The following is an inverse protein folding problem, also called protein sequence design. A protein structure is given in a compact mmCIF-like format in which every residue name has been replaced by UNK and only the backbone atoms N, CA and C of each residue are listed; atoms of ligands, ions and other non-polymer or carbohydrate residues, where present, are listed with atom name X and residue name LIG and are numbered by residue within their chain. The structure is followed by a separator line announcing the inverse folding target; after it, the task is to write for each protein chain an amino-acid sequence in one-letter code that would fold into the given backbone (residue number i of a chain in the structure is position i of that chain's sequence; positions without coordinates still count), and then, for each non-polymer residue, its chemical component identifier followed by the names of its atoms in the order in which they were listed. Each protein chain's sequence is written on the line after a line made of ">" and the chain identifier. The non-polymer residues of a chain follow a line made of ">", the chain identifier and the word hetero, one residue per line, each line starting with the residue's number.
data_IF_137397435739
#
_entry.id   IF_137397435739
#
_cell.length_a   1.000
_cell.length_b   1.000
_cell.length_c   1.000
_cell.angle_alpha   90.00
_cell.angle_beta   90.00
_cell.angle_gamma   90.00
#
_symmetry.space_group_name_H-M   'P 1'
#
loop_
_entity.id
_entity.type
_entity.pdbx_description
1 polymer ?
#
# COMPACT_ATOMS: atom_id res chain seq x y z
N UNK A 1 -11.27 8.54 -15.50
CA UNK A 1 -11.36 9.07 -14.01
C UNK A 1 -10.71 9.55 -13.07
N UNK A 2 -10.13 10.50 -12.41
CA UNK A 2 -9.26 10.88 -11.63
C UNK A 2 -9.86 11.37 -10.20
N UNK A 3 -9.42 11.30 -8.82
CA UNK A 3 -9.71 12.10 -7.60
C UNK A 3 -8.73 13.13 -7.74
N UNK A 4 -8.91 14.24 -7.95
CA UNK A 4 -8.14 15.43 -7.44
C UNK A 4 -7.93 16.16 -6.10
N UNK A 5 -9.04 15.79 -4.74
CA UNK A 5 -8.76 16.44 -4.07
C UNK A 5 -9.94 15.56 -2.74
N UNK A 6 -9.42 15.23 -1.74
CA UNK A 6 -10.37 14.64 -0.70
C UNK A 6 -10.20 15.89 0.23
N UNK A 7 -10.95 16.44 1.29
CA UNK A 7 -11.28 16.75 2.41
C UNK A 7 -12.26 16.15 3.52
N UNK A 8 -11.49 15.96 4.62
CA UNK A 8 -11.76 15.28 5.75
C UNK A 8 -11.91 15.43 6.87
N UNK A 9 -13.35 15.73 7.73
CA UNK A 9 -13.27 16.58 8.93
C UNK A 9 -13.92 15.96 10.24
N UNK A 10 -13.20 15.98 11.16
CA UNK A 10 -13.94 14.79 12.25
C UNK A 10 -14.24 13.53 11.97
N UNK A 11 -13.37 12.56 11.23
CA UNK A 11 -14.09 11.32 10.98
C UNK A 11 -12.47 10.40 11.43
N UNK A 12 -13.45 9.31 12.01
CA UNK A 12 -12.24 8.34 12.85
C UNK A 12 -11.08 9.11 14.20
N UNK A 13 -10.04 9.16 13.53
CA UNK A 13 -8.63 9.36 14.37
C UNK A 13 -8.62 11.02 13.88
N UNK A 14 -8.92 11.82 12.65
CA UNK A 14 -9.07 12.59 12.04
C UNK A 14 -9.63 13.55 12.61
N UNK A 15 -9.10 14.60 12.88
CA UNK A 15 -9.34 15.91 13.02
C UNK A 15 -9.91 16.57 11.51
N UNK A 16 -8.82 16.80 10.78
CA UNK A 16 -8.90 17.32 9.02
C UNK A 16 -7.59 17.13 8.58
N UNK A 17 -7.55 16.46 7.83
CA UNK A 17 -6.59 16.53 6.68
C UNK A 17 -7.55 16.26 5.21
N UNK A 18 -6.45 17.73 4.08
CA UNK A 18 -6.79 17.92 2.98
C UNK A 18 -5.88 17.60 2.38
N UNK A 19 -5.99 16.66 1.07
CA UNK A 19 -5.27 15.67 0.45
C UNK A 19 -5.69 15.84 -0.85
N UNK A 20 -4.45 16.76 -1.85
CA UNK A 20 -4.63 16.59 -3.29
C UNK A 20 -3.72 15.40 -4.05
N UNK A 21 -4.20 14.98 -4.94
CA UNK A 21 -3.71 13.71 -5.43
C UNK A 21 -3.20 13.81 -6.94
N UNK A 22 -2.08 13.15 -7.16
CA UNK A 22 -1.66 13.09 -8.48
C UNK A 22 -2.46 11.93 -9.54
N UNK A 23 -2.49 11.86 -10.97
CA UNK A 23 -3.34 11.31 -11.68
C UNK A 23 -3.12 9.86 -11.86
N UNK A 24 -1.87 9.78 -11.50
CA UNK A 24 -0.82 8.19 -11.66
C UNK A 24 -1.18 7.71 -10.26
N UNK A 25 0.06 8.03 -9.55
CA UNK A 25 0.56 7.34 -8.10
C UNK A 25 0.69 8.21 -7.52
N UNK A 26 -0.38 7.79 -6.14
CA UNK A 26 -0.15 8.11 -5.07
C UNK A 26 0.40 7.72 -3.41
N UNK A 27 1.28 7.36 -2.89
CA UNK A 27 1.59 7.04 -1.36
C UNK A 27 1.48 7.67 -0.31
N UNK A 28 0.46 7.26 0.38
CA UNK A 28 -0.01 7.48 1.96
C UNK A 28 1.35 7.05 3.14
N UNK A 29 2.14 8.09 3.56
CA UNK A 29 2.90 7.18 4.55
C UNK A 29 3.00 8.09 5.61
N UNK A 30 3.45 7.78 7.02
CA UNK A 30 3.67 8.56 8.01
C UNK A 30 3.34 7.33 9.36
N UNK A 31 3.11 8.12 10.69
CA UNK A 31 3.00 7.47 11.99
C UNK A 31 1.67 6.43 11.95
N UNK A 32 2.10 5.41 12.70
CA UNK A 32 0.98 4.75 12.93
C UNK A 32 -0.37 5.20 13.53
N UNK A 33 -1.53 4.87 13.09
CA UNK A 33 -2.88 5.65 14.06
C UNK A 33 -3.25 7.23 13.29
N UNK A 34 -2.28 7.50 12.47
CA UNK A 34 -2.14 8.82 11.46
C UNK A 34 -3.82 9.02 10.83
N UNK A 35 -3.77 8.15 10.28
CA UNK A 35 -5.59 7.43 10.12
C UNK A 35 -5.10 7.39 8.25
N UNK A 36 -4.10 6.83 7.90
CA UNK A 36 -3.73 6.19 6.43
C UNK A 36 -4.89 5.23 5.60
N UNK A 37 -5.55 4.23 6.76
CA UNK A 37 -6.44 3.59 6.21
C UNK A 37 -8.31 4.18 6.02
N UNK A 38 -8.01 5.37 7.45
CA UNK A 38 -9.12 5.92 7.07
C UNK A 38 -9.05 6.75 5.58
N UNK A 39 -8.32 7.45 5.36
CA UNK A 39 -8.28 8.25 4.53
C UNK A 39 -8.63 6.96 2.72
N UNK A 40 -8.05 5.93 3.14
CA UNK A 40 -8.77 5.11 1.93
C UNK A 40 -9.91 4.80 2.00
N UNK A 41 -10.33 4.46 3.30
CA UNK A 41 -12.00 3.99 3.34
C UNK A 41 -12.71 5.38 3.16
N UNK A 42 -12.59 6.47 3.23
CA UNK A 42 -13.16 7.55 2.92
C UNK A 42 -13.21 7.73 1.66
N UNK A 43 -12.23 7.59 0.87
CA UNK A 43 -12.03 7.27 -0.65
C UNK A 43 -13.17 6.54 -1.34
N UNK A 44 -12.70 5.46 -0.48
CA UNK A 44 -13.84 3.98 -1.13
C UNK A 44 -15.53 4.49 -0.82
N UNK A 45 -15.96 4.98 0.24
CA UNK A 45 -16.97 5.10 0.18
C UNK A 45 -17.36 6.59 -0.25
N UNK A 46 -16.62 7.66 -0.92
CA UNK A 46 -17.05 8.53 -1.79
C UNK A 46 -17.80 8.10 -3.03
N UNK A 47 -17.82 6.62 -3.17
CA UNK A 47 -18.50 6.23 -4.20
C UNK A 47 -19.31 5.04 -4.00
N UNK A 48 -20.04 5.26 -2.36
CA UNK A 48 -21.46 4.16 -2.76
C UNK A 48 -22.44 5.07 -2.18
N UNK A 49 -23.43 4.24 -2.36
CA UNK A 49 -24.64 4.92 -2.27
C UNK A 49 -25.58 3.74 -1.35
N UNK A 50 -25.20 3.82 0.09
CA UNK A 50 -25.70 2.20 1.17
C UNK A 50 -25.59 2.68 2.71
N UNK A 51 -26.45 2.04 3.56
CA UNK A 51 -25.58 2.15 4.78
C UNK A 51 -24.57 1.19 4.92
N UNK A 52 -23.39 1.82 5.92
CA UNK A 52 -22.18 1.57 6.43
C UNK A 52 -21.65 1.65 7.74
N UNK A 53 -21.36 0.76 8.22
CA UNK A 53 -20.59 0.81 9.83
C UNK A 53 -18.80 0.84 9.82
N UNK A 54 -18.33 1.12 8.66
CA UNK A 54 -17.04 1.17 8.55
C UNK A 54 -16.22 2.81 8.79
N UNK A 55 -16.69 3.65 8.57
CA UNK A 55 -16.60 4.62 8.81
C UNK A 55 -17.32 5.81 9.94
N UNK A 56 -16.52 6.21 11.27
CA UNK A 56 -17.54 6.62 12.33
C UNK A 56 -16.84 8.27 12.53
N UNK A 57 -17.59 8.84 13.11
CA UNK A 57 -17.42 10.18 13.50
C UNK A 57 -16.12 10.39 14.21
N UNK A 58 -15.54 11.50 14.24
CA UNK A 58 -14.50 11.69 15.35
C UNK A 58 -15.34 11.84 16.61
N UNK A 59 -14.34 10.66 17.96
CA UNK A 59 -15.20 11.10 19.58
C UNK A 59 -15.58 12.41 20.03
N UNK A 60 -15.05 13.42 19.64
CA UNK A 60 -15.35 14.47 19.96
C UNK A 60 -16.06 15.58 19.42
N UNK A 61 -16.29 15.27 18.17
CA UNK A 61 -17.42 15.72 17.09
C UNK A 61 -19.18 15.42 17.15
N UNK A 62 -19.94 16.35 17.03
CA UNK A 62 -21.20 15.63 16.96
C UNK A 62 -21.63 15.17 15.33
N UNK A 63 -20.60 15.61 14.47
CA UNK A 63 -20.41 15.12 12.50
C UNK A 63 -19.15 14.90 12.39
N UNK A 64 -19.32 13.97 11.31
CA UNK A 64 -17.74 13.83 10.13
C UNK A 64 -18.45 14.13 9.17
N UNK A 65 -17.19 14.76 8.45
CA UNK A 65 -17.61 15.55 6.93
C UNK A 65 -16.25 14.62 5.79
N UNK A 66 -16.87 14.45 4.64
CA UNK A 66 -15.96 14.09 3.56
C UNK A 66 -16.50 14.80 2.46
N UNK A 67 -15.33 15.67 1.94
CA UNK A 67 -15.78 15.84 0.53
C UNK A 67 -14.71 15.74 -0.40
N UNK A 68 -15.14 15.25 -1.35
CA UNK A 68 -13.96 14.31 -2.49
C UNK A 68 -14.65 15.20 -3.66
N UNK A 69 -13.70 15.79 -4.58
CA UNK A 69 -13.39 16.30 -5.68
C UNK A 69 -13.02 15.24 -7.01
N UNK A 70 -13.83 14.82 -8.07
CA UNK A 70 -13.34 14.05 -8.57
C UNK A 70 -13.54 14.31 -10.18
N UNK A 71 -11.91 14.19 -11.00
CA UNK A 71 -12.33 14.18 -12.23
C UNK A 71 -12.54 13.52 -13.54
N UNK A 72 -13.69 13.11 -14.11
CA UNK A 72 -14.06 12.91 -14.91
C UNK A 72 -14.38 12.67 -16.92
N UNK A 73 -13.67 13.13 -17.42
CA UNK A 73 -13.57 13.50 -18.39
C UNK A 73 -13.34 14.64 -18.56
N UNK A 74 -13.06 15.76 -17.89
CA UNK A 74 -13.25 17.41 -17.92
C UNK A 74 -14.32 17.51 -17.28
N UNK A 75 -15.29 16.34 -16.64
CA UNK A 75 -16.39 16.56 -16.24
C UNK A 75 -16.01 16.90 -14.05
N UNK A 76 -16.46 17.66 -13.66
CA UNK A 76 -16.14 18.03 -12.48
C UNK A 76 -17.11 17.37 -11.24
N UNK A 77 -17.04 16.20 -10.39
CA UNK A 77 -18.16 16.34 -9.86
C UNK A 77 -17.60 15.75 -8.39
N UNK A 78 -18.83 15.65 -7.19
CA UNK A 78 -18.08 16.31 -5.94
C UNK A 78 -19.25 15.51 -5.31
N UNK A 79 -18.35 14.70 -3.79
CA UNK A 79 -19.37 13.85 -3.20
C UNK A 79 -19.34 14.37 -1.84
N UNK A 80 -20.52 14.49 -1.14
CA UNK A 80 -20.31 15.22 0.07
C UNK A 80 -21.04 14.04 1.50
N UNK A 81 -20.27 13.46 2.14
CA UNK A 81 -20.51 12.62 3.00
C UNK A 81 -20.87 13.19 4.40
N UNK A 82 -22.06 13.11 5.00
CA UNK A 82 -22.27 13.41 6.48
C UNK A 82 -22.33 11.76 7.40
N UNK A 83 -21.20 11.88 8.56
CA UNK A 83 -21.20 10.55 9.26
C UNK A 83 -21.62 11.25 11.31
N UNK A 84 -22.97 10.96 11.20
CA UNK A 84 -23.48 11.05 12.53
C UNK A 84 -22.62 10.41 13.91
N UNK A 85 -22.72 8.93 13.28
CA UNK A 85 -22.99 7.54 14.31
C UNK A 85 -21.20 7.44 14.81
N UNK A 86 -21.10 7.09 16.22
CA UNK A 86 -19.79 7.18 16.75
C UNK A 86 -19.88 4.88 17.19
N UNK A 87 -21.06 4.89 17.42
CA UNK A 87 -21.27 3.45 17.74
C UNK A 87 -20.61 2.70 16.74
N UNK A 88 -19.87 1.55 17.15
CA UNK A 88 -19.60 0.30 16.42
C UNK A 88 -20.10 -0.09 15.61
N UNK A 89 -21.42 -0.45 16.47
CA UNK A 89 -22.25 -1.14 15.51
C UNK A 89 -23.47 0.08 14.82
N UNK A 90 -23.31 0.98 15.00
CA UNK A 90 -24.20 2.44 14.27
C UNK A 90 -23.72 2.33 12.84
N UNK A 91 -24.87 2.50 12.23
CA UNK A 91 -24.95 2.65 10.73
C UNK A 91 -25.04 3.88 9.90
N UNK A 92 -24.01 4.80 9.30
CA UNK A 92 -24.74 5.93 8.58
C UNK A 92 -24.96 5.26 7.06
N UNK A 93 -26.04 5.93 6.55
CA UNK A 93 -26.22 6.10 5.35
C UNK A 93 -25.25 7.22 4.23
N UNK A 94 -24.84 6.73 3.54
CA UNK A 94 -23.92 7.34 3.03
C UNK A 94 -24.52 6.97 1.46
N UNK A 95 -24.60 8.83 0.98
CA UNK A 95 -24.83 9.19 -0.77
C UNK A 95 -23.50 9.33 -1.34
N UNK A 96 -23.03 8.81 -1.85
CA UNK A 96 -21.33 9.14 -2.64
C UNK A 96 -21.95 8.76 -4.41
N UNK A 97 -21.10 8.77 -5.25
CA UNK A 97 -21.13 9.10 -6.63
C UNK A 97 -21.03 7.76 -7.14
N UNK A 98 -22.25 7.06 -7.11
CA UNK A 98 -22.55 5.53 -6.94
C UNK A 98 -22.19 5.42 -8.61
N UNK A 99 -22.91 6.34 -9.75
CA UNK A 99 -22.26 5.67 -11.08
C UNK A 99 -21.15 5.35 -11.76
N UNK A 100 -20.18 6.17 -10.72
CA UNK A 100 -18.60 6.02 -10.51
C UNK A 100 -18.29 4.32 -9.98
N UNK A 101 -19.24 3.79 -8.66
CA UNK A 101 -18.43 3.06 -8.34
C UNK A 101 -17.70 2.43 -8.78
N UNK A 102 -17.99 1.16 -10.41
CA UNK A 102 -17.80 0.26 -11.14
C UNK A 102 -16.21 0.66 -11.22
N UNK A 103 -15.68 1.47 -11.35
CA UNK A 103 -14.66 2.30 -11.82
C UNK A 103 -13.41 2.34 -10.42
N UNK A 104 -13.70 2.22 -9.36
CA UNK A 104 -13.04 1.72 -8.24
C UNK A 104 -13.01 0.45 -7.42
N UNK A 105 -11.96 0.57 -7.33
CA UNK A 105 -11.04 -1.06 -6.74
C UNK A 105 -10.20 -0.90 -5.37
N UNK A 106 -11.00 -1.53 -4.79
CA UNK A 106 -10.24 -1.44 -3.22
C UNK A 106 -9.51 -3.30 -2.86
N UNK A 107 -8.73 -3.25 -2.58
CA UNK A 107 -7.39 -4.22 -2.31
C UNK A 107 -7.03 -3.94 -0.42
N UNK A 108 -8.12 -4.32 0.42
CA UNK A 108 -7.49 -4.31 1.77
C UNK A 108 -6.61 -5.33 1.95
N UNK A 109 -5.71 -5.33 3.15
CA UNK A 109 -5.04 -5.99 3.98
C UNK A 109 -5.18 -7.52 3.55
N UNK A 110 -6.60 -8.63 3.13
CA UNK A 110 -6.14 -9.84 3.31
C UNK A 110 -5.97 -10.74 1.65
N UNK A 111 -4.74 -10.31 1.47
CA UNK A 111 -4.93 -10.69 0.17
C UNK A 111 -4.30 -11.94 0.01
N UNK A 112 -3.39 -12.17 0.81
CA UNK A 112 -3.07 -13.85 0.37
C UNK A 112 -4.17 -15.23 0.08
N UNK A 113 -3.48 -15.58 -1.12
CA UNK A 113 -4.35 -17.02 -1.13
C UNK A 113 -3.87 -18.42 -0.29
N UNK A 114 -4.58 -19.24 -0.15
CA UNK A 114 -4.21 -20.28 0.18
C UNK A 114 -4.72 -21.59 -1.09
N UNK A 115 -3.63 -23.18 -1.12
CA UNK A 115 -4.36 -23.72 -1.58
C UNK A 115 -5.60 -23.94 -1.61
N UNK A 116 -6.33 -24.20 -2.64
CA UNK A 116 -8.20 -24.24 -3.16
C UNK A 116 -8.13 -25.37 -3.81
N UNK A 117 -7.93 -26.63 -3.85
CA UNK A 117 -8.40 -27.65 -4.41
C UNK A 117 -9.88 -26.96 -5.02
N UNK A 118 -10.28 -27.26 -6.68
CA UNK A 118 -11.23 -26.94 -7.41
C UNK A 118 -11.93 -28.25 -8.04
N UNK A 119 -13.35 -28.49 -7.51
CA UNK A 119 -14.06 -29.87 -8.11
C UNK A 119 -14.26 -29.61 -9.66
N UNK A 120 -15.24 -28.04 -9.83
CA UNK A 120 -15.22 -28.01 -10.83
C UNK A 120 -14.80 -26.36 -11.32
N UNK A 121 -15.13 -25.95 -12.77
CA UNK A 121 -15.07 -24.40 -13.16
C UNK A 121 -16.67 -23.65 -12.94
N UNK A 122 -16.68 -23.01 -12.01
CA UNK A 122 -17.76 -22.31 -11.57
C UNK A 122 -17.98 -20.93 -13.16
N UNK A 123 -19.19 -20.64 -12.67
CA UNK A 123 -19.41 -19.48 -13.64
C UNK A 123 -19.35 -17.91 -13.54
N UNK A 124 -18.37 -17.47 -14.12
CA UNK A 124 -17.71 -16.05 -13.55
C UNK A 124 -19.11 -14.76 -13.08
N UNK A 125 -19.42 -14.48 -12.18
CA UNK A 125 -20.21 -14.05 -11.48
C UNK A 125 -20.32 -11.86 -12.04
N UNK A 126 -21.44 -11.80 -12.70
CA UNK A 126 -21.09 -10.01 -12.85
C UNK A 126 -20.83 -9.64 -11.76
N UNK A 127 -20.67 -8.46 -11.44
CA UNK A 127 -20.28 -7.50 -10.35
C UNK A 127 -21.50 -6.62 -10.36
N UNK A 128 -23.01 -6.60 -10.12
CA UNK A 128 -24.06 -6.09 -9.44
C UNK A 128 -24.05 -4.48 -8.64
N UNK A 129 -24.43 -3.66 -8.65
CA UNK A 129 -23.98 -2.38 -7.61
C UNK A 129 -24.03 -2.61 -6.37
N UNK A 130 -24.69 -3.44 -5.86
CA UNK A 130 -24.70 -3.95 -4.42
C UNK A 130 -23.65 -4.90 -4.09
N UNK A 131 -22.68 -6.22 -4.97
CA UNK A 131 -21.75 -6.31 -4.57
C UNK A 131 -20.54 -5.17 -4.72
N UNK A 132 -20.78 -4.33 -5.83
CA UNK A 132 -19.48 -3.76 -6.28
C UNK A 132 -19.53 -2.61 -4.69
N UNK A 133 -20.37 -2.92 -3.68
CA UNK A 133 -20.72 -1.70 -2.33
C UNK A 133 -19.49 -2.81 -2.01
N UNK A 134 -20.15 -3.63 -1.24
CA UNK A 134 -19.57 -4.74 -0.54
C UNK A 134 -18.21 -4.75 -0.75
N UNK A 135 -17.48 -4.55 -1.95
CA UNK A 135 -16.42 -5.09 -2.31
C UNK A 135 -15.49 -3.43 -2.04
N UNK A 136 -15.89 -2.48 -1.83
CA UNK A 136 -15.43 -1.33 -1.92
C UNK A 136 -15.51 -0.86 -0.12
N UNK A 137 -16.66 -2.14 0.75
CA UNK A 137 -16.43 -1.59 1.66
C UNK A 137 -15.16 -2.77 2.12
N UNK A 138 -14.97 -4.07 1.81
CA UNK A 138 -14.59 -5.40 2.53
C UNK A 138 -13.21 -5.07 2.06
N UNK A 139 -12.97 -4.57 0.60
CA UNK A 139 -11.99 -5.08 -0.52
C UNK A 139 -12.40 -6.16 -1.22
N UNK A 140 -11.23 -6.54 -2.29
CA UNK A 140 -11.76 -7.73 -2.92
C UNK A 140 -11.31 -8.68 -3.05
N UNK A 141 -12.36 -10.50 -2.81
CA UNK A 141 -11.82 -11.51 -2.10
C UNK A 141 -10.62 -12.15 -3.38
N UNK A 142 -9.72 -12.61 -3.13
CA UNK A 142 -8.91 -13.53 -3.52
C UNK A 142 -9.32 -15.00 -4.13
N UNK A 143 -10.15 -15.31 -3.22
CA UNK A 143 -10.61 -17.03 -2.97
C UNK A 143 -11.11 -17.13 -4.64
N UNK A 144 -11.69 -16.62 -5.00
CA UNK A 144 -11.79 -17.11 -6.47
C UNK A 144 -10.84 -17.12 -7.39
N UNK A 145 -10.10 -16.09 -7.66
CA UNK A 145 -8.43 -15.75 -8.72
C UNK A 145 -8.50 -17.19 -9.77
N UNK A 146 -7.94 -18.45 -8.78
CA UNK A 146 -7.64 -19.49 -9.18
C UNK A 146 -8.53 -20.27 -10.02
N UNK A 147 -9.84 -19.99 -9.91
CA UNK A 147 -11.21 -20.34 -10.75
C UNK A 147 -11.34 -19.50 -11.99
N UNK A 148 -11.03 -18.34 -11.84
CA UNK A 148 -10.95 -17.23 -12.97
C UNK A 148 -10.10 -17.79 -13.43
N UNK A 149 -8.79 -17.28 -13.30
CA UNK A 149 -7.37 -17.70 -13.87
C UNK A 149 -7.65 -19.26 -15.00
N UNK A 150 -7.62 -20.21 -13.84
CA UNK A 150 -7.63 -21.91 -14.60
C UNK A 150 -9.09 -21.31 -15.77
N UNK A 151 -10.51 -21.13 -15.67
CA UNK A 151 -11.08 -20.81 -16.85
C UNK A 151 -10.18 -20.26 -18.15
N UNK A 152 -10.10 -19.05 -17.96
CA UNK A 152 -9.63 -18.57 -18.56
C UNK A 152 -8.87 -19.37 -19.71
N UNK A 153 -7.88 -19.71 -18.95
CA UNK A 153 -6.73 -20.77 -19.69
C UNK A 153 -7.28 -21.50 -20.41
N UNK A 154 -7.70 -22.37 -19.85
CA UNK A 154 -8.67 -23.84 -20.48
C UNK A 154 -9.59 -23.43 -21.66
N UNK A 155 -10.39 -22.17 -21.84
CA UNK A 155 -11.43 -21.93 -22.67
C UNK A 155 -10.71 -20.83 -23.60
N UNK A 156 -9.73 -20.63 -23.43
CA UNK A 156 -9.18 -19.61 -24.41
C UNK A 156 -9.52 -20.07 -25.85
N UNK A 157 -9.26 -20.89 -26.35
CA UNK A 157 -9.14 -21.66 -27.59
C UNK A 157 -10.46 -22.31 -28.41
N UNK A 158 -11.90 -22.29 -27.26
CA UNK A 158 -13.45 -22.34 -27.68
C UNK A 158 -13.91 -21.33 -28.21
N UNK A 159 -14.45 -21.37 -28.95
CA UNK A 159 -14.90 -20.26 -30.44
C UNK A 159 -16.00 -19.93 -29.20
N UNK A 160 -16.38 -18.41 -28.85
CA UNK A 160 -16.89 -17.68 -28.56
C UNK A 160 -16.78 -17.68 -26.98
N UNK A 161 -16.46 -18.71 -26.53
CA UNK A 161 -16.03 -18.35 -24.73
C UNK A 161 -15.39 -17.25 -24.13
N UNK A 162 -15.02 -16.67 -25.22
CA UNK A 162 -14.03 -15.60 -24.61
C UNK A 162 -14.27 -14.34 -25.41
N UNK A 163 -14.34 -13.40 -24.58
CA UNK A 163 -14.01 -11.58 -25.94
C UNK A 163 -12.21 -11.88 -26.20
N UNK A 164 -12.43 -10.68 -27.30
CA UNK A 164 -10.72 -10.52 -27.45
C UNK A 164 -9.67 -10.03 -26.35
N UNK A 165 -10.94 -9.17 -26.47
CA UNK A 165 -10.19 -8.25 -24.71
C UNK A 165 -10.30 -9.22 -23.45
N UNK A 166 -10.63 -10.21 -23.37
CA UNK A 166 -10.52 -11.22 -22.05
C UNK A 166 -9.07 -12.30 -22.89
N UNK A 167 -9.12 -12.49 -23.80
CA UNK A 167 -8.30 -13.22 -24.30
C UNK A 167 -6.72 -12.04 -24.30
N UNK A 168 -6.74 -11.07 -24.26
CA UNK A 168 -5.22 -10.26 -24.09
C UNK A 168 -5.37 -10.18 -22.54
N UNK A 169 -6.07 -9.61 -21.88
CA UNK A 169 -6.12 -9.58 -20.42
C UNK A 169 -5.69 -10.56 -19.79
N UNK A 170 -5.93 -12.21 -20.30
CA UNK A 170 -5.26 -13.34 -19.97
C UNK A 170 -3.79 -13.40 -20.65
N UNK A 171 -3.29 -12.88 -21.25
CA UNK A 171 -1.83 -12.55 -21.77
C UNK A 171 -1.31 -11.74 -20.70
N UNK A 172 -2.25 -10.48 -20.50
CA UNK A 172 -1.10 -9.88 -19.30
C UNK A 172 -1.11 -10.50 -18.03
N UNK A 173 -1.88 -11.36 -17.63
CA UNK A 173 -2.15 -12.31 -16.67
C UNK A 173 -0.78 -13.18 -16.46
N UNK A 174 -0.79 -14.11 -17.45
CA UNK A 174 0.26 -15.02 -18.13
C UNK A 174 1.42 -14.38 -17.58
N UNK A 175 2.08 -13.05 -17.96
CA UNK A 175 2.72 -12.04 -18.33
C UNK A 175 3.19 -11.38 -16.83
N UNK A 176 2.36 -11.54 -15.70
CA UNK A 176 2.53 -10.87 -14.73
C UNK A 176 3.79 -11.90 -13.92
N UNK A 177 3.45 -13.48 -14.45
CA UNK A 177 4.74 -14.17 -13.66
C UNK A 177 6.45 -14.02 -13.97
N UNK A 178 6.62 -13.43 -15.30
CA UNK A 178 7.85 -12.76 -15.52
C UNK A 178 8.19 -11.12 -15.33
N UNK A 179 7.32 -10.58 -15.09
CA UNK A 179 7.40 -9.37 -14.64
C UNK A 179 7.77 -9.54 -13.06
N UNK A 180 7.05 -10.32 -12.67
CA UNK A 180 7.86 -10.22 -11.22
C UNK A 180 9.37 -10.45 -11.10
N UNK A 181 9.66 -11.96 -11.58
CA UNK A 181 10.61 -12.36 -12.03
C UNK A 181 10.96 -13.03 -13.36
N UNK A 182 11.83 -12.32 -13.98
CA UNK A 182 11.88 -13.11 -15.98
C UNK A 182 12.11 -14.58 -15.95
N UNK A 183 12.83 -15.20 -14.80
CA UNK A 183 12.78 -17.20 -14.88
C UNK A 183 11.37 -17.49 -14.12
N UNK A 184 10.40 -16.81 -14.11
CA UNK A 184 9.12 -17.49 -13.68
C UNK A 184 7.91 -17.28 -15.01
N UNK A 185 7.33 -18.34 -15.28
CA UNK A 185 6.69 -17.98 -16.27
C UNK A 185 5.95 -19.28 -16.24
N UNK A 186 4.49 -18.44 -16.42
CA UNK A 186 3.22 -19.69 -16.99
C UNK A 186 3.79 -20.81 -17.63
N UNK A 187 2.69 -21.93 -17.24
CA UNK A 187 3.26 -23.47 -17.83
C UNK A 187 1.90 -23.89 -18.09
N UNK A 188 1.33 -24.11 -17.38
CA UNK A 188 -0.23 -24.72 -17.78
C UNK A 188 -1.43 -24.46 -16.48
N UNK A 189 -2.73 -25.04 -17.17
CA UNK A 189 -3.35 -25.95 -16.20
C UNK A 189 -3.60 -27.09 -16.48
N UNK A 190 -3.81 -27.57 -15.80
CA UNK A 190 -4.13 -29.22 -15.36
C UNK A 190 -5.64 -29.09 -15.69
N UNK A 191 -6.22 -29.91 -16.89
CA UNK A 191 -7.34 -29.92 -16.97
C UNK A 191 -8.37 -30.83 -16.24
N UNK A 192 -7.60 -31.93 -15.81
CA UNK A 192 -8.30 -33.34 -14.66
C UNK A 192 -8.75 -32.29 -12.90
N UNK A 193 -7.31 -31.29 -12.75
CA UNK A 193 -7.42 -30.68 -11.45
C UNK A 193 -7.94 -29.16 -10.98
N UNK A 194 -7.66 -28.88 -12.29
CA UNK A 194 -7.72 -27.74 -12.54
C UNK A 194 -6.65 -26.28 -11.56
N UNK A 195 -5.34 -26.82 -11.39
CA UNK A 195 -4.43 -26.57 -10.74
C UNK A 195 -3.02 -25.86 -11.93
N UNK A 196 -2.97 -24.66 -11.31
CA UNK A 196 -2.42 -23.76 -11.99
C UNK A 196 -0.52 -24.18 -11.78
N UNK A 197 0.49 -24.20 -12.99
CA UNK A 197 1.58 -24.64 -13.30
C UNK A 197 2.69 -23.11 -13.45
N UNK A 198 3.74 -23.33 -12.63
CA UNK A 198 4.69 -22.37 -13.35
C UNK A 198 6.03 -22.62 -13.55
N UNK A 199 6.37 -22.82 -14.60
CA UNK A 199 7.64 -23.01 -14.58
C UNK A 199 9.03 -22.29 -13.99
N UNK A 200 10.03 -23.21 -13.42
CA UNK A 200 10.82 -21.84 -12.47
C UNK A 200 12.22 -22.94 -13.07
N UNK A 201 13.52 -22.48 -12.78
CA UNK A 201 14.59 -22.59 -13.03
C UNK A 201 15.08 -24.00 -12.25
N UNK A 202 14.05 -24.40 -11.67
CA UNK A 202 14.15 -25.63 -10.54
C UNK A 202 13.40 -26.45 -11.03
N UNK A 203 12.28 -26.57 -12.33
CA UNK A 203 11.06 -27.05 -12.93
C UNK A 203 10.13 -26.67 -12.55
N UNK A 204 9.10 -27.37 -13.16
CA UNK A 204 7.45 -26.63 -13.23
C UNK A 204 6.90 -27.01 -11.57
N UNK A 205 6.32 -25.91 -10.91
CA UNK A 205 6.24 -26.26 -9.65
C UNK A 205 4.22 -25.78 -9.58
N UNK A 206 3.48 -26.03 -8.47
CA UNK A 206 2.13 -25.21 -8.48
C UNK A 206 2.23 -23.88 -8.10
N UNK A 207 1.23 -23.21 -8.57
CA UNK A 207 1.63 -21.55 -8.37
C UNK A 207 1.85 -21.13 -7.09
N UNK A 208 0.97 -22.44 -6.23
CA UNK A 208 0.61 -22.12 -4.84
C UNK A 208 2.05 -22.33 -4.15
N UNK A 209 2.80 -22.70 -4.80
CA UNK A 209 4.59 -23.57 -3.70
C UNK A 209 5.14 -21.83 -4.12
N UNK A 210 5.11 -20.85 -4.85
CA UNK A 210 5.44 -19.72 -4.74
C UNK A 210 5.53 -18.97 -3.78
N UNK A 211 6.69 -18.38 -3.23
CA UNK A 211 6.93 -17.24 -1.94
C UNK A 211 5.68 -16.32 -1.61
N UNK A 212 5.42 -16.04 -0.67
CA UNK A 212 4.34 -15.35 -0.17
C UNK A 212 4.70 -14.32 -0.74
N UNK A 213 5.33 -13.55 -1.00
CA UNK A 213 6.02 -12.26 -1.46
C UNK A 213 4.94 -12.32 -2.94
N UNK A 214 5.86 -13.28 -3.99
CA UNK A 214 5.15 -13.16 -5.15
C UNK A 214 4.08 -13.89 -5.16
N UNK A 215 3.43 -14.52 -3.98
CA UNK A 215 2.02 -14.79 -4.34
C UNK A 215 1.42 -13.73 -4.13
N UNK A 216 1.56 -12.20 -3.40
CA UNK A 216 1.15 -11.42 -2.57
C UNK A 216 1.08 -9.94 -3.95
N UNK A 217 1.87 -10.13 -4.77
CA UNK A 217 1.99 -9.29 -5.93
C UNK A 217 1.14 -9.74 -6.96
N UNK A 218 0.85 -10.79 -7.46
CA UNK A 218 0.08 -11.63 -7.96
C UNK A 218 -1.29 -11.86 -7.66
N UNK A 219 -1.80 -11.72 -6.64
CA UNK A 219 -2.88 -11.59 -5.96
C UNK A 219 -3.63 -9.94 -6.67
N UNK A 220 -2.38 -8.92 -6.31
CA UNK A 220 -2.71 -7.80 -6.73
C UNK A 220 -3.24 -7.58 -7.89
N UNK A 221 -2.11 -7.95 -9.03
CA UNK A 221 -2.30 -7.88 -10.31
C UNK A 221 -3.67 -8.65 -11.02
N UNK A 222 -3.43 -9.79 -10.41
CA UNK A 222 -4.67 -10.51 -10.79
C UNK A 222 -6.32 -9.88 -10.25
N UNK A 223 -6.06 -10.10 -9.22
CA UNK A 223 -7.45 -9.36 -8.31
C UNK A 223 -7.64 -8.09 -9.38
N UNK A 224 -6.96 -6.90 -9.47
CA UNK A 224 -7.28 -5.68 -10.64
C UNK A 224 -8.06 -5.70 -11.80
N UNK A 225 -6.68 -7.31 -12.92
CA UNK A 225 -7.60 -7.83 -13.97
C UNK A 225 -8.70 -8.70 -13.64
N UNK A 226 -9.06 -9.09 -12.89
CA UNK A 226 -10.46 -10.09 -12.82
C UNK A 226 -10.92 -8.98 -12.45
N UNK A 227 -10.86 -7.82 -11.23
CA UNK A 227 -11.93 -6.94 -11.42
C UNK A 227 -13.25 -6.13 -12.49
N UNK A 228 -11.75 -5.67 -13.39
CA UNK A 228 -11.91 -4.94 -14.21
C UNK A 228 -12.94 -5.79 -15.28
N UNK A 229 -12.42 -6.89 -15.42
CA UNK A 229 -13.37 -7.99 -16.69
C UNK A 229 -15.13 -8.11 -15.67
N UNK A 230 -14.63 -8.09 -14.81
CA UNK A 230 -16.18 -8.48 -13.98
C UNK A 230 -17.35 -7.77 -13.59
N UNK A 231 -16.37 -6.60 -13.45
CA UNK A 231 -17.42 -5.30 -13.75
C UNK A 231 -17.94 -3.91 -14.76
N UNK A 232 -16.88 -4.70 -15.79
CA UNK A 232 -17.29 -3.63 -16.77
C UNK A 232 -17.25 -4.69 -18.72
N UNK A 233 -18.32 -5.92 -18.21
CA UNK A 233 -18.35 -6.93 -19.19
C UNK A 233 -19.26 -6.21 -20.05
N UNK A 234 -19.81 -5.49 -20.03
CA UNK A 234 -20.40 -4.34 -21.68
C UNK A 234 -19.55 -3.24 -22.02
N UNK A 235 -18.15 -2.82 -21.57
CA UNK A 235 -17.61 -2.23 -21.91
C UNK A 235 -16.19 -3.09 -22.43
N UNK A 236 -15.82 -4.17 -22.80
CA UNK A 236 -14.97 -4.90 -23.13
C UNK A 236 -13.27 -4.09 -22.62
N UNK A 237 -13.59 -3.83 -21.77
CA UNK A 237 -12.29 -2.75 -21.04
C UNK A 237 -10.55 -3.76 -20.86
N UNK A 238 -9.94 -3.14 -21.73
CA UNK A 238 -8.75 -3.75 -21.59
C UNK A 238 -7.68 -3.22 -20.17
N UNK A 239 -7.45 -4.41 -19.65
CA UNK A 239 -7.25 -3.72 -17.97
C UNK A 239 -5.90 -2.91 -18.10
N UNK A 240 -5.07 -3.00 -18.95
CA UNK A 240 -4.13 -2.22 -19.75
C UNK A 240 -4.59 -0.46 -19.84
N UNK A 241 -5.78 -0.18 -20.44
CA UNK A 241 -6.53 0.69 -20.56
C UNK A 241 -7.36 1.42 -19.26
N UNK A 242 -7.81 0.57 -18.67
CA UNK A 242 -8.56 0.90 -17.27
C UNK A 242 -8.40 2.22 -16.49
N UNK A 243 -8.86 3.44 -17.22
CA UNK A 243 -9.22 4.48 -16.39
C UNK A 243 -9.98 4.52 -15.40
N UNK A 244 -10.00 4.52 -14.26
CA UNK A 244 -10.33 3.82 -12.69
C UNK A 244 -9.56 4.28 -11.66
N UNK A 245 -9.78 3.99 -10.79
CA UNK A 245 -9.58 4.36 -9.76
C UNK A 245 -8.51 2.75 -9.16
N UNK A 246 -7.50 3.00 -8.19
CA UNK A 246 -7.02 1.47 -7.36
C UNK A 246 -6.72 2.08 -6.27
N UNK A 247 -6.88 1.69 -5.20
CA UNK A 247 -6.89 1.65 -3.76
C UNK A 247 -6.28 0.59 -2.95
N UNK A 248 -4.81 0.67 -2.41
CA UNK A 248 -4.21 -0.86 -2.06
C UNK A 248 -3.82 0.14 -0.31
N UNK A 249 -4.48 -0.76 0.42
CA UNK A 249 -3.77 -0.88 1.87
C UNK A 249 -2.51 -1.50 2.16
N UNK A 250 -1.93 -1.18 2.69
CA UNK A 250 -0.15 -1.82 3.20
C UNK A 250 0.50 -2.55 2.01
N UNK A 251 0.81 -1.50 1.11
CA UNK A 251 0.91 -2.18 -0.29
C UNK A 251 2.11 -3.16 -0.26
N UNK A 252 2.96 -3.12 0.86
CA UNK A 252 4.27 -4.45 1.40
C UNK A 252 3.77 -5.07 2.05
N UNK A 253 2.30 -5.67 2.04
CA UNK A 253 1.62 -6.72 2.74
C UNK A 253 2.39 -7.82 2.53
N UNK A 254 3.12 -8.67 3.61
CA UNK A 254 3.70 -10.03 2.51
C UNK A 254 4.61 -9.60 1.78
N UNK A 255 5.67 -8.18 1.26
CA UNK A 255 6.34 -8.41 0.21
C UNK A 255 7.91 -8.57 1.11
N UNK A 256 8.89 -9.16 0.31
CA UNK A 256 10.19 -8.96 0.54
C UNK A 256 10.87 -7.59 0.49
N UNK A 257 11.80 -7.10 0.84
CA UNK A 257 12.02 -5.81 0.87
C UNK A 257 12.57 -5.59 -0.78
N UNK A 258 12.84 -6.38 -1.53
CA UNK A 258 13.07 -6.42 -2.98
C UNK A 258 12.31 -6.25 -3.63
N UNK A 259 10.39 -6.69 -3.69
CA UNK A 259 9.49 -6.70 -3.81
C UNK A 259 9.14 -5.28 -3.99
N UNK A 260 9.13 -4.78 -2.44
CA UNK A 260 8.76 -3.72 -2.01
C UNK A 260 9.73 -2.65 -2.86
N UNK A 261 10.62 -2.55 -3.45
CA UNK A 261 11.16 -1.71 -4.95
C UNK A 261 10.91 -1.98 -5.74
N UNK A 262 10.16 -2.71 -5.74
CA UNK A 262 9.80 -2.81 -8.00
C UNK A 262 8.33 -2.70 -7.37
N UNK A 263 7.53 -3.20 -6.88
CA UNK A 263 5.87 -2.70 -6.83
C UNK A 263 5.16 -1.53 -7.45
N UNK A 264 5.91 -0.67 -7.34
CA UNK A 264 5.35 0.55 -7.71
C UNK A 264 5.67 0.56 -9.25
N UNK A 265 6.86 0.34 -9.49
CA UNK A 265 6.61 0.50 -11.10
C UNK A 265 5.92 -1.03 -11.40
N UNK A 266 6.04 -2.11 -11.27
CA UNK A 266 5.54 -3.11 -11.85
C UNK A 266 3.63 -2.82 -12.18
N UNK A 267 3.27 -2.05 -10.96
CA UNK A 267 1.61 -1.48 -11.05
C UNK A 267 1.70 -0.57 -11.94
N UNK A 268 2.44 0.66 -11.82
CA UNK A 268 2.40 1.37 -12.88
C UNK A 268 2.66 1.19 -14.42
N UNK A 269 3.77 0.46 -14.91
CA UNK A 269 3.70 -0.13 -16.10
C UNK A 269 2.46 -0.93 -16.48
N UNK A 270 2.31 -1.71 -15.84
CA UNK A 270 0.91 -2.70 -15.93
C UNK A 270 -0.30 -2.36 -16.04
N UNK A 271 -0.67 -0.93 -15.71
CA UNK A 271 -1.93 -0.44 -15.42
C UNK A 271 -1.90 1.51 -16.05
N UNK A 272 -1.12 1.82 -17.10
CA UNK A 272 -0.35 2.68 -17.08
C UNK A 272 -1.78 4.14 -17.16
N UNK A 273 -2.99 3.84 -17.54
CA UNK A 273 -4.12 4.66 -17.25
C UNK A 273 -4.95 4.92 -15.76
N UNK A 274 -4.31 4.19 -14.70
CA UNK A 274 -5.35 3.70 -13.62
C UNK A 274 -4.15 5.12 -12.77
N UNK A 275 -5.31 5.52 -11.93
CA UNK A 275 -4.51 6.09 -10.30
C UNK A 275 -4.99 5.11 -9.45
N UNK A 276 -3.85 5.19 -8.91
CA UNK A 276 -3.40 4.77 -7.74
C UNK A 276 -3.26 4.95 -6.15
N UNK A 277 -4.14 4.77 -5.26
CA UNK A 277 -3.86 5.51 -3.99
C UNK A 277 -3.46 4.55 -3.03
N UNK A 278 -2.20 4.47 -2.51
CA UNK A 278 -1.88 3.26 -2.01
C UNK A 278 -1.20 3.67 -0.48
N UNK A 279 -1.29 3.22 0.24
CA UNK A 279 -0.67 3.04 1.66
C UNK A 279 0.31 2.46 2.20
N UNK A 280 1.53 3.08 2.92
CA UNK A 280 2.75 2.15 3.31
C UNK A 280 3.34 2.52 4.24
N UNK A 281 3.80 1.61 4.82
CA UNK A 281 4.61 1.45 5.82
C UNK A 281 6.00 1.26 5.57
N UNK A 282 6.58 0.91 4.54
CA UNK A 282 8.40 0.69 3.89
C UNK A 282 8.55 1.60 3.62
N UNK A 283 10.02 1.92 4.00
CA UNK A 283 10.61 2.55 3.94
C UNK A 283 11.23 2.69 2.21
N UNK A 284 11.50 1.26 2.24
CA UNK A 284 12.01 0.70 0.46
C UNK A 284 11.32 1.14 -0.65
N UNK A 285 9.57 1.29 -0.35
CA UNK A 285 8.56 1.76 -1.62
C UNK A 285 9.13 3.63 -1.69
N UNK A 286 9.18 4.34 -0.10
CA UNK A 286 9.35 5.40 -0.43
C UNK A 286 10.72 5.92 -1.24
N UNK A 287 11.59 5.18 -0.79
CA UNK A 287 13.24 5.23 -1.61
C UNK A 287 12.85 5.20 -2.69
N UNK A 288 12.02 4.33 -3.44
CA UNK A 288 11.93 4.29 -4.88
C UNK A 288 10.97 4.82 -5.85
N UNK A 289 9.97 5.66 -4.82
CA UNK A 289 9.15 6.85 -5.37
C UNK A 289 9.62 7.85 -6.26
N UNK A 290 8.90 8.75 -6.95
CA UNK A 290 9.34 9.53 -7.39
C UNK A 290 8.31 10.67 -6.45
N UNK A 291 9.24 11.87 -5.75
CA UNK A 291 8.86 12.48 -5.08
C UNK A 291 7.27 13.34 -4.92
N UNK A 292 6.75 13.20 -6.28
CA UNK A 292 5.19 14.01 -5.93
C UNK A 292 4.46 12.86 -6.37
N UNK A 293 4.94 11.92 -5.76
CA UNK A 293 4.11 10.66 -5.39
C UNK A 293 4.05 9.94 -3.62
N UNK A 294 4.40 10.95 -3.05
CA UNK A 294 4.93 10.36 -1.90
C UNK A 294 3.73 11.78 -1.27
N UNK A 295 2.73 11.54 -0.40
CA UNK A 295 2.10 11.62 0.44
C UNK A 295 1.99 11.68 2.45
N UNK A 296 3.49 12.25 2.39
CA UNK A 296 4.05 12.24 4.21
C UNK A 296 2.74 12.82 4.73
N UNK A 297 2.30 12.00 5.92
CA UNK A 297 1.31 12.86 6.53
C UNK A 297 2.18 12.78 8.21
N UNK A 298 1.55 13.86 8.73
CA UNK A 298 2.15 14.50 10.33
C UNK A 298 0.92 15.29 10.77
N UNK A 299 0.66 15.20 11.86
CA UNK A 299 -0.04 15.68 12.96
C UNK A 299 0.89 16.78 13.78
N UNK A 300 -0.22 17.79 13.89
CA UNK A 300 0.02 19.19 14.86
C UNK A 300 -0.33 19.14 15.92
N UNK A 301 -0.05 19.97 16.87
CA UNK A 301 0.25 20.17 18.43
C UNK A 301 -1.54 20.44 18.64
N UNK A 302 -2.09 20.16 17.78
CA UNK A 302 -4.01 20.67 17.55
C UNK A 302 -4.56 19.24 17.66
N UNK A 303 -3.70 17.88 17.10
CA UNK A 303 -4.07 16.71 16.70
C UNK A 303 -4.71 17.06 14.94
N UNK A 304 -4.71 17.82 14.30
CA UNK A 304 -5.01 18.33 12.45
C UNK A 304 -3.83 17.39 11.98
N UNK A 305 -4.70 16.58 11.12
CA UNK A 305 -3.81 15.52 10.07
C UNK A 305 -2.97 16.55 9.26
N UNK A 306 -2.17 16.80 8.67
CA UNK A 306 -1.45 17.36 7.48
C UNK A 306 -0.60 16.14 6.62
N UNK A 307 -0.48 17.27 5.19
CA UNK A 307 0.29 17.06 4.92
C UNK A 307 1.68 17.48 4.60
N UNK A 308 2.91 16.72 5.21
CA UNK A 308 4.18 16.96 5.45
C UNK A 308 4.90 17.55 3.79
N UNK A 309 5.15 19.24 4.27
CA UNK A 309 6.10 19.66 3.10
C UNK A 309 7.72 18.68 2.94
N UNK A 310 7.69 18.11 2.21
CA UNK A 310 9.62 16.74 2.40
C UNK A 310 10.61 18.07 1.59
N UNK A 311 12.08 17.04 2.05
CA UNK A 311 12.45 17.97 1.64
C UNK A 311 12.90 16.96 0.11
N UNK A 312 12.83 17.34 -1.11
CA UNK A 312 13.42 16.88 -2.02
C UNK A 312 14.07 17.23 -3.31
N UNK A 313 14.63 16.77 -4.18
CA UNK A 313 15.52 17.07 -4.95
C UNK A 313 14.85 16.39 -6.58
N UNK A 314 15.96 16.42 -7.69
CA UNK A 314 15.50 15.98 -8.70
C UNK A 314 15.35 14.59 -9.17
N UNK A 315 16.45 13.80 -7.72
CA UNK A 315 16.76 12.22 -7.43
C UNK A 315 15.84 11.70 -6.51
N UNK A 316 15.00 12.50 -6.07
CA UNK A 316 14.34 12.05 -5.30
C UNK A 316 14.74 11.70 -3.88
N UNK A 317 14.58 10.21 -3.03
CA UNK A 317 14.69 9.62 -2.18
C UNK A 317 15.81 8.46 -2.56
N UNK A 318 16.31 8.30 -4.16
CA UNK A 318 16.96 6.83 -4.34
C UNK A 318 18.08 7.00 -3.31
N UNK A 319 19.07 8.43 -3.22
CA UNK A 319 20.54 8.33 -2.53
C UNK A 319 19.87 8.56 -0.75
N UNK A 320 18.95 7.91 -0.17
CA UNK A 320 18.56 8.42 1.05
C UNK A 320 19.15 7.05 1.23
N UNK A 321 19.57 6.75 3.11
CA UNK A 321 19.58 5.98 3.75
C UNK A 321 17.89 5.35 4.38
N UNK A 322 17.39 3.69 4.40
CA UNK A 322 16.36 3.71 5.37
C UNK A 322 16.19 4.79 6.45
N UNK A 323 16.95 4.74 7.10
CA UNK A 323 16.83 5.70 8.75
C UNK A 323 16.19 6.84 8.17
N UNK A 324 16.65 7.88 7.18
CA UNK A 324 16.59 9.08 6.85
C UNK A 324 15.25 9.09 6.25
N UNK A 325 15.02 8.11 5.29
CA UNK A 325 13.72 8.06 5.06
C UNK A 325 12.43 7.53 5.96
N UNK A 326 13.07 6.46 7.00
CA UNK A 326 11.91 6.55 8.61
C UNK A 326 11.60 7.55 9.30
N UNK A 327 12.89 8.65 9.77
CA UNK A 327 12.88 9.97 10.36
C UNK A 327 12.37 10.92 9.49
N UNK A 328 12.64 11.17 8.30
CA UNK A 328 12.78 13.06 7.93
C UNK A 328 11.30 12.75 6.86
N UNK A 329 10.90 11.53 6.20
CA UNK A 329 9.57 11.34 5.56
C UNK A 329 8.60 10.57 6.52
N UNK A 330 8.70 9.33 7.00
CA UNK A 330 8.03 8.42 7.51
C UNK A 330 7.48 9.32 8.91
N UNK A 331 8.48 9.67 9.77
CA UNK A 331 7.67 11.08 10.59
C UNK A 331 8.53 10.07 12.06
N UNK A 332 9.23 8.95 12.03
CA UNK A 332 9.81 8.58 12.93
C UNK A 332 10.53 8.87 13.91
N UNK A 333 10.72 9.34 15.11
CA UNK A 333 11.28 10.17 16.17
C UNK A 333 12.73 9.39 16.37
N UNK A 334 12.84 8.40 16.55
CA UNK A 334 14.15 7.24 16.63
C UNK A 334 14.31 6.60 15.68
N UNK A 335 14.93 5.64 15.57
CA UNK A 335 14.82 4.08 14.88
C UNK A 335 15.67 3.55 15.22
N UNK A 336 16.52 3.63 16.75
CA UNK A 336 17.33 3.09 17.40
C UNK A 336 16.75 2.42 18.33
N UNK A 337 16.59 1.45 18.67
CA UNK A 337 16.04 0.68 19.75
C UNK A 337 16.37 1.57 21.17
N UNK A 338 15.57 1.31 22.25
CA UNK A 338 15.53 1.56 23.25
C UNK A 338 16.64 1.86 24.49
N UNK A 339 17.30 0.19 24.15
CA UNK A 339 17.88 0.33 24.93
C UNK A 339 20.12 1.26 24.26
N UNK A 340 19.63 0.89 23.08
CA UNK A 340 20.72 1.93 22.60
C UNK A 340 20.64 3.43 23.05
N UNK A 341 19.67 3.87 22.54
CA UNK A 341 19.17 5.41 23.45
C UNK A 341 19.77 6.05 24.21
N UNK A 342 18.99 4.52 25.89
CA UNK A 342 19.61 4.57 27.45
C UNK A 342 20.98 4.82 27.42
N UNK A 343 22.10 3.87 26.44
CA UNK A 343 23.08 3.88 26.50
C UNK A 343 24.14 5.14 25.99
N UNK A 344 23.76 5.73 24.95
CA UNK A 344 23.99 6.95 24.35
C UNK A 344 23.84 8.18 25.42
N UNK A 345 22.55 8.01 25.63
CA UNK A 345 22.27 9.08 26.72
C UNK A 345 23.13 9.04 28.34
N UNK A 346 23.49 8.07 28.22
CA UNK A 346 24.32 7.72 29.82
C UNK A 346 25.77 8.00 29.19
N UNK A 347 25.94 7.84 28.06
CA UNK A 347 27.56 8.31 27.56
C UNK A 347 27.75 9.75 27.34
N UNK A 348 26.78 9.99 27.14
CA UNK A 348 26.48 11.68 26.71
C UNK A 348 26.64 12.21 27.92
N UNK A 349 26.10 12.01 29.50
CA UNK A 349 25.78 12.07 30.72
C UNK A 349 27.60 12.04 31.31
N UNK A 350 27.70 11.11 31.01
CA UNK A 350 29.25 10.87 31.41
C UNK A 350 30.68 11.22 31.32
N UNK A 351 30.07 12.14 29.18
CA UNK A 351 31.09 13.08 29.07
C UNK A 351 30.80 14.66 29.50
N UNK A 352 29.45 14.96 29.81
CA UNK A 352 29.71 16.66 30.18
C UNK A 352 29.75 16.51 31.91
N UNK A 353 29.38 15.45 32.89
CA UNK A 353 30.26 15.37 33.50
C UNK A 353 31.74 14.90 33.78
N UNK A 354 32.73 15.30 33.05
CA UNK A 354 33.94 15.14 32.72
C UNK A 354 34.00 13.36 33.51
N UNK A 355 33.43 12.59 33.81
CA UNK A 355 33.64 11.48 34.51
C UNK A 355 34.00 9.80 33.55
N UNK A 356 35.44 10.04 33.21
CA UNK A 356 36.59 9.21 32.26
C UNK A 356 36.27 7.64 33.05
N UNK A 357 35.77 7.42 33.93
CA UNK A 357 35.59 6.36 34.35
C UNK A 357 34.74 5.64 33.72
N UNK A 358 33.71 5.89 34.02
CA UNK A 358 32.18 5.94 33.75
C UNK A 358 32.26 5.52 32.25
N UNK A 359 32.71 6.88 31.57
CA UNK A 359 32.69 7.08 30.36
C UNK A 359 33.26 5.98 29.13
N UNK A 360 34.08 5.81 30.08
CA UNK A 360 35.32 4.59 29.16
C UNK A 360 34.44 3.26 29.48
N UNK A 361 33.79 2.58 30.40
CA UNK A 361 33.15 1.68 30.77
C UNK A 361 31.65 1.37 29.98
N UNK A 362 30.96 2.49 29.33
CA UNK A 362 29.97 2.68 28.44
C UNK A 362 29.95 2.75 27.10
N UNK A 363 31.49 3.36 26.76
CA UNK A 363 31.89 2.95 25.57
C UNK A 363 32.49 1.86 25.25
N UNK A 364 33.25 0.84 25.69
CA UNK A 364 33.10 -0.14 26.43
C UNK A 364 31.83 -1.22 25.74
N UNK A 365 30.97 -0.85 26.27
CA UNK A 365 29.65 -1.54 25.86
C UNK A 365 29.09 -1.38 24.72
N UNK A 366 29.10 -0.15 24.27
CA UNK A 366 28.84 0.80 22.97
C UNK A 366 29.55 -0.05 21.68
N UNK A 367 30.71 0.25 21.74
CA UNK A 367 31.54 -0.51 21.00
C UNK A 367 31.23 -1.98 20.49
N UNK A 368 30.67 -2.76 21.26
CA UNK A 368 30.24 -4.03 21.12
C UNK A 368 29.07 -3.97 21.27
N UNK A 369 28.02 -3.27 21.32
CA UNK A 369 27.01 -3.50 21.19
C UNK A 369 26.42 -2.44 19.15
N UNK A 370 27.53 -1.57 18.38
CA UNK A 370 27.37 -1.59 17.57
C UNK A 370 28.05 -2.53 16.53
N UNK A 371 27.53 -2.06 15.51
CA UNK A 371 28.07 -2.99 14.00
C UNK A 371 30.13 -2.27 13.66
N UNK A 372 31.11 -3.15 13.20
CA UNK A 372 31.85 -2.64 13.37
C UNK A 372 31.90 -1.47 12.07
N UNK A 373 31.25 -1.47 11.26
CA UNK A 373 31.47 -0.29 10.10
C UNK A 373 30.43 0.95 10.65
N UNK A 374 30.08 0.77 11.77
CA UNK A 374 29.06 2.08 12.34
C UNK A 374 29.64 3.14 12.35
N UNK A 375 29.43 3.99 11.87
CA UNK A 375 30.41 5.80 12.09
C UNK A 375 30.24 6.52 13.44
N UNK A 376 29.19 5.97 14.19
CA UNK A 376 28.90 6.41 15.65
C UNK A 376 29.91 5.87 16.61
N UNK A 377 30.64 4.65 16.33
CA UNK A 377 31.79 4.21 16.96
C UNK A 377 33.19 5.12 17.14
N UNK A 378 33.23 5.55 15.99
CA UNK A 378 34.28 7.10 15.64
C UNK A 378 33.79 7.88 16.24
N UNK A 379 32.70 8.43 16.56
CA UNK A 379 32.65 9.52 16.90
C UNK A 379 32.10 9.78 18.54
N UNK A 380 31.77 8.74 19.08
CA UNK A 380 32.05 8.13 20.31
C UNK A 380 33.52 8.14 21.01
N UNK A 381 34.37 7.58 20.07
CA UNK A 381 35.91 7.50 20.52
C UNK A 381 36.61 8.93 20.41
N UNK A 382 36.14 9.61 19.36
CA UNK A 382 36.52 11.23 19.45
C UNK A 382 36.20 11.83 20.35
N UNK A 383 34.73 11.66 20.78
CA UNK A 383 33.75 12.22 22.15
C UNK A 383 35.04 11.79 23.44
N UNK A 384 35.21 10.55 23.46
CA UNK A 384 35.93 10.10 24.58
C UNK A 384 37.38 10.33 24.75
N UNK A 385 37.97 11.07 23.32
CA UNK A 385 39.45 11.48 23.92
C UNK A 385 39.44 12.69 24.41
N UNK A 386 38.46 13.50 23.86
CA UNK A 386 38.07 14.87 24.35
C UNK A 386 38.46 15.18 25.91
N UNK A 387 37.70 14.56 27.19
CA UNK A 387 38.25 14.36 28.15
C UNK A 387 38.82 13.91 28.58
N UNK A 388 39.68 12.67 27.85
CA UNK A 388 41.10 12.26 28.38
C UNK A 388 42.31 12.85 28.17
N UNK A 389 42.09 14.01 26.73
CA UNK A 389 43.15 14.91 27.04
C UNK A 389 43.78 16.51 27.65
N UNK A 390 42.46 16.67 28.28
CA UNK A 390 42.38 17.74 29.45
C UNK A 390 43.00 17.41 30.47
N UNK A 391 43.48 15.99 30.92
CA UNK A 391 44.13 15.97 32.23
C UNK A 391 45.66 16.10 32.14
N UNK A 392 45.83 16.15 30.69
CA UNK A 392 47.47 16.21 30.55
C UNK A 392 48.09 17.30 30.00
N UNK A 393 47.07 18.50 30.40
CA UNK A 393 47.39 19.50 30.25
C UNK A 393 47.69 20.41 32.02
#
# INVERSE_FOLDING_TARGET
>A
MKIQKIDIKDVGGIKRAIINFDASMNIICGPNGIGKTTILDSVAHSFISANSSVLKRHAQSTDGQINTVLNDCDNIRESHISLEQFNPDGYSYISGLRESGRKVIYLNISRMFKYVSLSNISKDEERQDRSIYTLLTDGISVADMKNWFAKRCLFVNTPEALSENNKVNLELAKKCFSLLNAEYKFSRVDAKKFDVFVSTPNGEIWYEYLSSGFKSCLSILFGIIKEIELRMPDEECLAQHFDGIVLIDELEMHLHPEWQSKIVSVLRDTFPATQFIVTTHSPHIIQNAEPNQIIALGTDSNGYTYVRELPSNEFGYTGWTLDEVLKDVMGMEDTRSQKLQSMLAAFDQAIDEENKIEAERIYKELDRALHPANVLRKMLSIDLSSIIEEDNK
#
